data_IF_713748138461
#
_entry.id   IF_713748138461
#
_cell.length_a   1.000
_cell.length_b   1.000
_cell.length_c   1.000
_cell.angle_alpha   90.00
_cell.angle_beta   90.00
_cell.angle_gamma   90.00
#
_symmetry.space_group_name_H-M   'P 1'
#
loop_
_entity.id
_entity.type
_entity.pdbx_description
1 polymer ?
#
# COMPACT_ATOMS: atom_id res chain seq x y z
N UNK A 1 16.58 9.12 -20.74
CA UNK A 1 16.62 8.10 -19.53
C UNK A 1 17.87 8.04 -18.47
N UNK A 2 18.28 8.52 -17.89
CA UNK A 2 19.41 8.62 -17.17
C UNK A 2 19.45 9.20 -15.97
N UNK A 3 18.07 9.46 -15.21
CA UNK A 3 17.79 9.99 -13.72
C UNK A 3 17.64 9.25 -12.54
N UNK A 4 17.96 7.68 -12.74
CA UNK A 4 18.04 7.32 -11.34
C UNK A 4 19.56 6.74 -10.88
N UNK A 5 20.80 7.06 -11.39
CA UNK A 5 21.68 7.03 -10.86
C UNK A 5 22.98 8.68 -10.18
N UNK A 6 22.18 9.19 -10.98
CA UNK A 6 22.73 10.76 -10.52
C UNK A 6 22.08 11.00 -8.70
N UNK A 7 21.89 10.43 -8.00
CA UNK A 7 22.29 10.06 -6.41
C UNK A 7 23.55 10.91 -6.02
N UNK A 8 23.21 12.27 -5.33
CA UNK A 8 24.47 12.92 -4.93
C UNK A 8 24.44 12.04 -3.90
N UNK A 9 25.92 11.34 -3.62
CA UNK A 9 26.25 10.73 -2.81
C UNK A 9 25.83 11.50 -0.77
N UNK A 10 24.82 11.22 -0.64
CA UNK A 10 24.72 11.73 0.65
C UNK A 10 22.93 12.20 0.75
N UNK A 11 22.01 11.95 -0.31
CA UNK A 11 20.73 12.23 -0.69
C UNK A 11 20.01 11.12 0.05
N UNK A 12 18.75 11.63 1.29
CA UNK A 12 18.12 10.67 1.90
C UNK A 12 17.09 10.49 1.07
N UNK A 13 16.76 9.12 0.75
CA UNK A 13 15.98 8.76 -0.33
C UNK A 13 14.43 8.00 0.60
N UNK A 14 13.85 8.82 0.61
CA UNK A 14 12.40 8.51 1.33
C UNK A 14 11.44 7.40 0.55
N UNK A 15 11.19 6.25 0.71
CA UNK A 15 9.77 5.56 -0.01
C UNK A 15 8.76 6.60 -0.13
N UNK A 16 8.24 6.02 -0.94
CA UNK A 16 6.81 6.71 -1.34
C UNK A 16 5.57 6.09 -2.10
N UNK A 17 4.18 5.70 -1.85
CA UNK A 17 3.01 5.44 -2.31
C UNK A 17 2.03 6.04 -2.89
N UNK A 18 1.12 5.34 -3.51
CA UNK A 18 -0.29 6.21 -3.42
C UNK A 18 -1.27 4.40 -3.57
N UNK A 19 -2.24 5.02 -2.55
CA UNK A 19 -3.20 3.81 -2.88
C UNK A 19 -4.37 4.52 -3.81
N UNK A 20 -4.91 4.09 -4.71
CA UNK A 20 -6.57 3.89 -4.85
C UNK A 20 -7.69 2.84 -4.46
N UNK A 21 -8.44 3.25 -3.82
CA UNK A 21 -9.73 2.52 -3.75
C UNK A 21 -10.92 2.66 -4.28
N UNK A 22 -11.45 1.88 -5.89
CA UNK A 22 -12.17 1.88 -6.59
C UNK A 22 -12.18 3.53 -7.40
N UNK A 23 -10.55 3.62 -7.61
CA UNK A 23 -10.64 4.98 -8.50
C UNK A 23 -10.24 6.44 -7.44
N UNK A 24 -10.90 6.15 -6.27
CA UNK A 24 -10.57 7.34 -5.51
C UNK A 24 -9.19 7.30 -4.61
N UNK A 25 -8.23 7.76 -4.53
CA UNK A 25 -7.05 8.45 -4.15
C UNK A 25 -7.55 8.59 -2.48
N UNK A 26 -7.06 7.25 -1.52
CA UNK A 26 -7.23 7.41 -0.14
C UNK A 26 -5.79 7.62 0.66
N UNK A 27 -4.60 7.72 -0.30
CA UNK A 27 -3.18 7.83 0.51
C UNK A 27 -3.13 8.10 2.01
N UNK A 28 -3.44 9.82 1.44
CA UNK A 28 -3.74 10.88 2.59
C UNK A 28 -4.81 10.61 4.19
N UNK A 29 -5.58 9.45 3.60
CA UNK A 29 -6.45 9.09 4.91
C UNK A 29 -5.66 7.84 5.44
N UNK A 30 -4.61 7.37 4.86
CA UNK A 30 -4.10 6.31 5.65
C UNK A 30 -2.71 6.53 5.58
N UNK A 31 -1.81 7.43 5.24
CA UNK A 31 -0.87 7.76 5.72
C UNK A 31 -0.24 7.67 6.72
N UNK A 32 -1.15 8.47 7.83
CA UNK A 32 -0.63 8.60 9.53
C UNK A 32 -0.83 7.28 10.02
N UNK A 33 -1.29 6.34 9.68
CA UNK A 33 -1.87 5.01 9.98
C UNK A 33 -1.27 3.39 9.42
N UNK A 34 -0.26 4.01 8.06
CA UNK A 34 0.58 2.81 7.60
C UNK A 34 1.54 2.34 8.06
N UNK A 35 1.69 1.02 9.10
CA UNK A 35 2.49 0.36 9.51
C UNK A 35 3.32 -0.47 8.37
N UNK A 36 2.67 -0.84 7.58
CA UNK A 36 3.63 -2.11 6.86
C UNK A 36 2.53 -2.25 5.14
N UNK A 37 3.59 -2.07 4.22
CA UNK A 37 2.72 -2.48 3.16
C UNK A 37 3.43 -3.58 2.06
N UNK A 38 3.36 -4.55 2.06
CA UNK A 38 3.83 -5.61 1.33
C UNK A 38 3.61 -6.19 0.03
N UNK A 39 3.96 -6.25 -0.90
CA UNK A 39 3.75 -6.49 -2.71
C UNK A 39 4.23 -7.82 -2.79
N UNK A 40 3.71 -9.10 -3.12
CA UNK A 40 4.69 -10.21 -3.34
C UNK A 40 4.12 -10.10 -4.73
N UNK A 41 5.18 -10.34 -5.70
CA UNK A 41 4.41 -10.72 -6.92
C UNK A 41 4.94 -12.24 -7.19
N UNK A 42 3.87 -13.12 -7.86
CA UNK A 42 4.02 -14.43 -7.81
C UNK A 42 4.32 -14.85 -9.24
N UNK A 43 4.80 -16.09 -9.70
CA UNK A 43 5.04 -16.38 -10.58
C UNK A 43 4.14 -18.05 -10.98
N UNK A 44 3.81 -18.08 -12.38
CA UNK A 44 3.10 -19.00 -12.75
C UNK A 44 1.81 -19.01 -12.90
N UNK A 45 0.72 -19.95 -11.93
CA UNK A 45 -0.70 -19.70 -11.60
C UNK A 45 -0.94 -19.06 -10.31
N UNK A 46 -0.05 -18.65 -9.35
CA UNK A 46 -0.70 -17.92 -8.30
C UNK A 46 -0.69 -16.27 -8.75
N UNK A 47 -1.76 -15.71 -8.19
CA UNK A 47 -1.97 -14.30 -8.27
C UNK A 47 -0.69 -13.35 -7.28
N UNK A 48 -0.87 -12.17 -7.39
CA UNK A 48 0.00 -11.56 -6.70
C UNK A 48 -0.84 -11.23 -5.38
N UNK A 49 0.00 -11.10 -4.74
CA UNK A 49 -0.55 -10.77 -3.11
C UNK A 49 -0.03 -8.99 -2.41
N UNK A 50 -0.71 -8.22 -2.22
CA UNK A 50 -0.81 -7.09 -1.70
C UNK A 50 -1.37 -7.02 -0.03
N UNK A 51 -0.46 -7.38 1.02
CA UNK A 51 -0.83 -7.06 2.49
C UNK A 51 -0.20 -5.85 2.76
N UNK A 52 -1.62 -4.83 3.26
CA UNK A 52 -1.61 -3.56 4.24
C UNK A 52 -1.70 -3.63 5.52
N UNK A 53 -0.74 -3.32 6.53
CA UNK A 53 -1.19 -3.42 8.13
C UNK A 53 -1.50 -2.19 8.54
N UNK A 54 -2.56 -1.04 9.47
CA UNK A 54 -3.02 0.01 9.52
C UNK A 54 -3.05 0.28 11.12
N UNK A 55 -2.59 0.90 11.82
CA UNK A 55 -2.83 1.27 13.34
C UNK A 55 -4.20 1.57 13.30
N UNK A 56 -5.17 1.12 14.08
CA UNK A 56 -6.21 1.44 14.35
C UNK A 56 -6.65 1.56 15.87
N UNK A 57 -5.74 1.79 16.92
CA UNK A 57 -5.63 2.37 18.09
C UNK A 57 -6.97 3.13 18.59
N UNK A 58 -7.63 4.00 17.73
CA UNK A 58 -8.06 4.80 18.05
C UNK A 58 -9.52 4.29 17.12
N UNK A 59 -9.68 3.24 16.72
CA UNK A 59 -11.61 2.84 16.28
C UNK A 59 -11.82 3.37 15.17
N UNK A 60 -10.49 4.17 13.99
CA UNK A 60 -11.03 5.28 12.81
C UNK A 60 -11.36 4.39 11.93
N UNK A 61 -10.20 3.60 11.47
CA UNK A 61 -10.36 2.72 10.41
C UNK A 61 -11.33 2.27 9.10
N UNK A 62 -11.91 2.83 8.91
CA UNK A 62 -12.62 2.27 7.76
C UNK A 62 -12.54 1.18 7.40
N UNK A 63 -13.02 0.22 7.06
CA UNK A 63 -13.13 -1.13 6.74
C UNK A 63 -13.41 -1.18 5.22
N UNK A 64 -12.35 -1.54 4.33
CA UNK A 64 -12.95 -1.56 2.66
C UNK A 64 -14.24 -2.85 2.79
N UNK A 65 -14.45 -2.81 2.08
CA UNK A 65 -15.71 -4.10 1.94
C UNK A 65 -14.51 -4.87 1.06
N UNK A 66 -15.04 -6.41 1.31
CA UNK A 66 -14.51 -7.57 0.11
C UNK A 66 -15.08 -7.57 -1.08
N UNK A 67 -13.91 -7.54 -2.04
CA UNK A 67 -14.51 -7.43 -3.30
C UNK A 67 -14.11 -5.66 -4.52
N UNK A 68 -13.74 -4.71 -2.99
CA UNK A 68 -13.37 -3.55 -3.21
C UNK A 68 -11.84 -3.47 -3.92
N UNK A 69 -11.49 -3.00 -4.91
CA UNK A 69 -10.46 -2.76 -6.03
C UNK A 69 -9.22 -1.63 -5.19
N UNK A 70 -7.92 -2.10 -5.46
CA UNK A 70 -6.81 -1.26 -4.63
C UNK A 70 -5.97 -1.42 -5.74
N UNK A 71 -5.66 -0.27 -6.04
CA UNK A 71 -4.39 0.15 -7.17
C UNK A 71 -3.34 0.83 -6.55
N UNK A 72 -2.77 0.14 -6.47
CA UNK A 72 -0.98 0.41 -5.70
C UNK A 72 -0.01 1.16 -6.70
N UNK A 73 0.64 2.32 -6.54
CA UNK A 73 1.76 2.52 -6.94
C UNK A 73 2.98 3.06 -5.62
N UNK A 74 4.02 2.58 -6.35
CA UNK A 74 5.60 2.73 -5.07
C UNK A 74 6.36 3.43 -5.63
N UNK A 75 7.52 4.30 -5.16
CA UNK A 75 8.45 4.80 -6.04
C UNK A 75 8.89 5.78 -4.62
N UNK A 76 9.87 6.45 -4.89
CA UNK A 76 10.51 7.23 -4.31
C UNK A 76 10.06 9.35 -4.19
N UNK A 77 10.01 9.49 -3.10
CA UNK A 77 9.10 10.81 -2.59
C UNK A 77 9.97 11.50 -3.72
N UNK A 78 9.31 12.68 -4.65
CA UNK A 78 9.58 13.10 -5.02
C UNK A 78 10.10 13.56 -6.99
N UNK A 79 9.54 11.67 -7.20
CA UNK A 79 9.59 11.10 -8.54
C UNK A 79 8.47 10.73 -8.78
N UNK A 80 8.35 10.64 -10.06
CA UNK A 80 7.26 9.56 -10.53
C UNK A 80 6.84 8.56 -9.80
N UNK A 81 5.49 7.76 -9.17
CA UNK A 81 5.36 6.39 -8.42
C UNK A 81 5.03 5.47 -9.80
N UNK A 82 4.89 4.47 -9.57
CA UNK A 82 5.05 3.25 -10.36
C UNK A 82 4.06 2.74 -10.51
N UNK A 83 2.90 2.68 -11.13
CA UNK A 83 2.27 1.60 -10.77
C UNK A 83 2.20 0.19 -10.62
N UNK A 84 1.69 -0.53 -9.98
CA UNK A 84 2.32 -1.95 -9.67
C UNK A 84 1.06 -2.97 -10.13
N UNK A 85 -0.29 -2.70 -9.70
CA UNK A 85 -1.57 -3.28 -10.66
C UNK A 85 -2.96 -2.98 -9.97
N UNK A 86 -3.48 -3.67 -9.84
CA UNK A 86 -4.68 -3.71 -9.37
C UNK A 86 -4.92 -5.12 -8.81
N UNK A 87 -5.64 -4.95 -6.99
CA UNK A 87 -5.80 -6.36 -6.35
C UNK A 87 -6.83 -6.47 -5.93
N UNK A 88 -7.77 -7.21 -5.70
CA UNK A 88 -9.10 -7.56 -4.97
C UNK A 88 -9.20 -7.70 -3.83
N UNK A 89 -9.90 -6.69 -2.83
CA UNK A 89 -9.96 -7.25 -1.42
C UNK A 89 -10.56 -8.49 -0.88
N UNK A 90 -9.87 -9.22 -0.51
CA UNK A 90 -10.30 -10.93 -0.18
C UNK A 90 -10.55 -10.48 1.61
N UNK A 91 -9.81 -10.01 2.21
CA UNK A 91 -10.31 -10.30 3.34
C UNK A 91 -9.73 -9.06 4.39
N UNK A 92 -10.25 -8.83 5.38
CA UNK A 92 -10.17 -7.85 6.09
C UNK A 92 -10.32 -8.26 7.53
N UNK A 93 -8.85 -8.08 8.45
CA UNK A 93 -9.05 -8.70 9.89
C UNK A 93 -8.34 -7.86 10.73
N UNK A 94 -9.08 -7.41 11.68
CA UNK A 94 -8.91 -6.81 13.26
C UNK A 94 -8.23 -7.51 13.85
N UNK A 95 -7.56 -7.12 14.99
CA UNK A 95 -6.57 -8.00 15.99
C UNK A 95 -6.61 -6.81 17.21
N UNK A 96 -6.90 -7.01 18.47
CA UNK A 96 -7.02 -6.26 19.38
C UNK A 96 -5.80 -6.41 20.18
N UNK A 97 -5.22 -5.27 21.06
CA UNK A 97 -4.02 -4.77 21.61
C UNK A 97 -2.83 -5.05 21.49
N UNK A 98 -2.11 -4.46 20.37
CA UNK A 98 -2.63 -3.22 20.21
C UNK A 98 -3.66 -3.47 18.74
N UNK A 99 -4.03 -2.65 18.72
CA UNK A 99 -5.17 -2.53 17.78
C UNK A 99 -4.51 -2.21 16.11
N UNK A 100 -4.86 -3.61 15.20
CA UNK A 100 -4.24 -3.22 13.68
C UNK A 100 -5.09 -3.95 13.01
N UNK A 101 -5.67 -3.46 11.75
CA UNK A 101 -6.60 -3.78 10.95
C UNK A 101 -4.95 -4.02 9.90
N UNK A 102 -5.53 -5.55 9.38
CA UNK A 102 -5.09 -6.22 7.61
C UNK A 102 -5.51 -6.41 6.83
N UNK A 103 -5.58 -5.75 5.64
CA UNK A 103 -6.02 -5.94 3.96
C UNK A 103 -4.98 -6.34 3.64
N UNK A 104 -6.04 -7.91 2.97
CA UNK A 104 -5.47 -8.65 2.35
C UNK A 104 -6.16 -8.36 0.73
N UNK A 105 -5.07 -8.66 0.03
CA UNK A 105 -5.84 -8.60 -1.73
C UNK A 105 -4.83 -9.02 -2.51
N UNK A 106 -5.53 -9.66 -3.82
CA UNK A 106 -4.68 -10.77 -4.92
C UNK A 106 -5.45 -9.82 -6.46
#
# INVERSE_FOLDING_TARGET
MLDALTFDAGSTLTPDYMLMLDSRDITGNISDRLMSMTLTDNRGFEADQLDIELNDADGQVGLPVRGAVLTVYIGWKGFALVCKGKFTVDEVEHRGAPDVVTIRAR
#
